data_IF_289623685209
#
_entry.id   IF_289623685209
#
_cell.length_a   1.000
_cell.length_b   1.000
_cell.length_c   1.000
_cell.angle_alpha   90.00
_cell.angle_beta   90.00
_cell.angle_gamma   90.00
#
_symmetry.space_group_name_H-M   'P 1'
#
loop_
_entity.id
_entity.type
_entity.pdbx_description
1 polymer ?
#
# COMPACT_ATOMS: atom_id res chain seq x y z
N UNK A 1 3.91 -36.64 0.62
CA UNK A 1 1.91 -36.34 0.62
C UNK A 1 2.08 -35.61 2.17
N UNK A 2 2.97 -35.86 3.85
CA UNK A 2 2.61 -35.25 4.82
C UNK A 2 3.20 -33.60 4.54
N UNK A 3 4.30 -33.24 3.86
CA UNK A 3 4.88 -32.26 3.66
C UNK A 3 4.04 -31.07 2.70
N UNK A 4 3.76 -31.56 1.82
CA UNK A 4 2.66 -31.25 1.36
C UNK A 4 1.46 -30.44 2.07
N UNK A 5 0.74 -31.13 2.70
CA UNK A 5 -0.69 -31.32 3.74
C UNK A 5 0.17 -29.66 4.96
N UNK A 6 1.49 -30.06 5.64
CA UNK A 6 1.99 -28.94 6.12
C UNK A 6 2.22 -27.49 5.76
N UNK A 7 2.54 -27.77 3.94
CA UNK A 7 2.72 -26.55 3.29
C UNK A 7 1.65 -26.13 3.47
N UNK A 8 0.77 -26.45 2.40
CA UNK A 8 -0.78 -25.70 2.49
C UNK A 8 -1.39 -24.86 3.96
N UNK A 9 -1.33 -26.08 5.19
CA UNK A 9 -1.64 -25.36 6.28
C UNK A 9 -0.90 -24.20 6.53
N UNK A 10 0.33 -23.94 6.59
CA UNK A 10 1.22 -22.90 6.75
C UNK A 10 0.53 -21.71 5.39
N UNK A 11 0.48 -22.14 4.72
CA UNK A 11 -0.06 -20.94 3.65
C UNK A 11 -1.10 -20.79 3.84
N UNK A 12 -2.13 -21.21 4.85
CA UNK A 12 -3.66 -20.49 5.36
C UNK A 12 -3.24 -19.91 6.64
N UNK A 13 -2.49 -20.46 7.57
CA UNK A 13 -2.12 -19.18 8.74
C UNK A 13 -1.17 -18.13 8.39
N UNK A 14 -0.62 -17.65 7.34
CA UNK A 14 -0.41 -16.69 7.00
C UNK A 14 -1.49 -15.48 6.19
N UNK A 15 -2.18 -16.42 5.31
CA UNK A 15 -3.25 -15.72 4.78
C UNK A 15 -3.91 -14.85 5.87
N UNK A 16 -4.46 -15.89 7.21
CA UNK A 16 -5.02 -15.65 8.23
C UNK A 16 -4.31 -14.20 9.00
N UNK A 17 -3.28 -14.53 8.77
CA UNK A 17 -2.48 -13.49 9.70
C UNK A 17 -2.68 -12.18 9.22
N UNK A 18 -2.20 -12.26 8.07
CA UNK A 18 -2.69 -11.17 6.96
C UNK A 18 -3.99 -10.66 7.14
N UNK A 19 -4.90 -11.28 7.40
CA UNK A 19 -6.24 -11.05 7.14
C UNK A 19 -6.19 -10.02 8.51
N UNK A 20 -6.08 -10.90 9.68
CA UNK A 20 -6.45 -10.03 10.80
C UNK A 20 -5.46 -8.92 10.88
N UNK A 21 -3.60 -8.42 10.65
CA UNK A 21 -3.54 -7.65 10.42
C UNK A 21 -4.54 -6.27 9.66
N UNK A 22 -4.86 -6.44 8.48
CA UNK A 22 -6.10 -5.71 7.95
C UNK A 22 -6.91 -5.45 8.78
N UNK A 23 -7.62 -5.63 9.31
CA UNK A 23 -9.01 -5.89 10.15
C UNK A 23 -8.31 -5.44 11.94
N UNK A 24 -7.10 -5.69 12.02
CA UNK A 24 -6.37 -5.01 13.77
C UNK A 24 -6.26 -3.49 13.13
N UNK A 25 -5.66 -3.21 11.49
CA UNK A 25 -5.74 -2.38 11.24
C UNK A 25 -6.52 -0.81 11.38
N UNK A 26 -7.79 -1.95 10.73
CA UNK A 26 -9.00 -1.08 10.61
C UNK A 26 -9.62 -0.40 11.69
N UNK A 27 -9.75 -1.42 12.89
CA UNK A 27 -10.07 -1.31 13.69
C UNK A 27 -9.56 -0.25 14.53
N UNK A 28 -8.26 -0.05 14.66
CA UNK A 28 -7.31 0.52 15.13
C UNK A 28 -7.40 2.14 15.12
N UNK A 29 -7.84 2.61 13.41
CA UNK A 29 -7.64 3.71 13.02
C UNK A 29 -9.04 4.17 12.77
N UNK A 30 -10.36 3.88 12.96
CA UNK A 30 -11.15 3.92 12.96
C UNK A 30 -11.70 5.31 13.83
N UNK A 31 -11.13 5.11 14.85
CA UNK A 31 -11.90 6.46 15.47
C UNK A 31 -10.82 7.52 15.00
N UNK A 32 -9.34 7.74 14.65
CA UNK A 32 -9.03 8.89 13.91
C UNK A 32 -9.87 9.15 12.34
N UNK A 33 -10.55 8.05 11.35
CA UNK A 33 -11.13 8.31 10.85
C UNK A 33 -12.46 8.93 10.59
N UNK A 34 -13.07 8.69 12.16
CA UNK A 34 -14.66 9.46 12.26
C UNK A 34 -13.90 10.85 12.20
N UNK A 35 -13.05 11.15 12.88
CA UNK A 35 -12.70 12.57 13.07
C UNK A 35 -12.29 13.50 11.97
N UNK A 36 -11.45 12.70 11.52
CA UNK A 36 -10.10 13.44 10.51
C UNK A 36 -10.81 13.60 9.11
N UNK A 37 -11.86 12.35 8.94
CA UNK A 37 -12.01 11.91 7.56
C UNK A 37 -13.68 12.64 7.45
N UNK A 38 -14.43 11.83 8.54
CA UNK A 38 -16.23 12.36 8.19
C UNK A 38 -16.41 13.80 8.76
N UNK A 39 -15.53 14.33 9.37
CA UNK A 39 -15.63 15.83 9.86
C UNK A 39 -15.53 16.81 8.91
N UNK A 40 -14.44 16.05 7.98
CA UNK A 40 -14.30 17.18 7.11
C UNK A 40 -14.18 17.37 5.28
N UNK A 41 -14.29 18.25 4.79
CA UNK A 41 -15.09 18.59 2.91
C UNK A 41 -14.41 17.29 2.52
N UNK A 42 -14.81 16.43 1.89
CA UNK A 42 -14.18 15.60 0.94
C UNK A 42 -13.93 16.18 -0.40
N UNK A 43 -12.49 15.26 -0.19
CA UNK A 43 -11.77 15.83 -1.44
C UNK A 43 -11.38 14.60 -2.08
N UNK A 44 -11.02 15.03 -3.49
CA UNK A 44 -10.39 13.55 -4.47
C UNK A 44 -9.82 12.67 -3.89
N UNK A 45 -8.70 13.01 -2.70
CA UNK A 45 -7.62 11.71 -1.93
C UNK A 45 -8.63 11.20 -1.04
N UNK A 46 -9.70 12.17 -0.22
CA UNK A 46 -11.00 11.29 0.43
C UNK A 46 -11.49 10.11 -0.07
N UNK A 47 -11.45 10.12 -1.26
CA UNK A 47 -12.26 9.37 -1.88
C UNK A 47 -11.60 7.78 -2.17
N UNK A 48 -10.77 7.73 -2.88
CA UNK A 48 -9.08 7.17 -3.08
C UNK A 48 -9.26 6.42 -1.81
N UNK A 49 -8.54 7.35 -0.72
CA UNK A 49 -8.47 6.82 0.65
C UNK A 49 -9.52 5.36 0.97
N UNK A 50 -11.33 6.03 1.21
CA UNK A 50 -12.33 5.28 1.51
C UNK A 50 -12.24 3.66 0.52
N UNK A 51 -12.20 4.51 -0.88
CA UNK A 51 -12.15 3.33 -1.88
C UNK A 51 -11.27 1.92 -1.84
N UNK A 52 -10.09 2.42 -0.89
CA UNK A 52 -8.75 1.33 -1.16
C UNK A 52 -9.12 0.46 0.14
N UNK A 53 -9.59 1.36 1.32
CA UNK A 53 -9.57 0.97 2.78
C UNK A 53 -10.89 -0.18 3.04
N UNK A 54 -12.09 0.51 2.19
CA UNK A 54 -13.31 -0.34 2.52
C UNK A 54 -13.19 -1.74 0.84
N UNK A 55 -12.38 -1.35 0.13
CA UNK A 55 -11.74 -3.02 -0.63
C UNK A 55 -11.37 -3.93 -0.01
N UNK A 56 -10.24 -3.31 1.29
CA UNK A 56 -9.34 -4.13 1.65
C UNK A 56 -9.64 -4.90 2.58
N UNK A 57 -10.66 -4.65 3.61
CA UNK A 57 -11.72 -6.14 4.13
C UNK A 57 -12.40 -6.85 3.40
N UNK A 58 -13.45 -6.97 2.53
CA UNK A 58 -13.32 -7.86 1.25
C UNK A 58 -12.41 -8.64 0.92
N UNK A 59 -11.19 -7.98 0.42
CA UNK A 59 -9.99 -8.42 -0.51
C UNK A 59 -9.89 -10.11 0.66
N UNK A 60 -9.02 -9.06 2.28
CA UNK A 60 -8.41 -9.79 3.04
C UNK A 60 -9.63 -11.17 3.24
N UNK A 61 -11.12 -10.98 3.33
CA UNK A 61 -11.87 -11.90 3.60
C UNK A 61 -12.01 -12.71 2.62
N UNK A 62 -12.51 -12.97 0.96
CA UNK A 62 -12.11 -13.78 0.13
C UNK A 62 -11.26 -14.47 0.52
N UNK A 63 -10.01 -14.00 0.11
CA UNK A 63 -9.28 -14.55 0.28
C UNK A 63 -8.77 -15.58 1.14
N UNK A 64 -8.93 -15.08 3.12
CA UNK A 64 -8.70 -16.16 3.55
C UNK A 64 -10.31 -17.42 3.21
N UNK A 65 -11.40 -17.45 2.88
CA UNK A 65 -12.16 -17.96 2.48
C UNK A 65 -11.98 -19.18 1.38
N UNK A 66 -11.52 -18.62 0.20
CA UNK A 66 -10.38 -19.40 -0.45
C UNK A 66 -9.39 -20.28 0.16
N UNK A 67 -8.36 -20.02 0.43
CA UNK A 67 -7.67 -20.51 1.31
C UNK A 67 -8.21 -21.61 1.71
N UNK A 68 -9.07 -21.01 2.68
CA UNK A 68 -9.89 -22.76 3.82
C UNK A 68 -10.54 -23.79 3.28
N UNK A 69 -10.01 -24.86 3.11
CA UNK A 69 -10.53 -26.20 3.44
C UNK A 69 -11.55 -26.54 3.43
N UNK A 70 -12.17 -26.02 4.35
CA UNK A 70 -12.96 -26.34 5.04
C UNK A 70 -14.31 -25.54 4.54
N UNK A 71 -14.35 -24.79 3.50
CA UNK A 71 -15.62 -24.28 2.90
C UNK A 71 -15.39 -24.26 1.30
N UNK A 72 -16.31 -25.91 1.27
CA UNK A 72 -16.52 -26.22 -0.15
C UNK A 72 -17.07 -25.39 -1.14
N UNK A 73 -16.15 -24.46 -1.68
CA UNK A 73 -16.91 -24.01 -2.35
C UNK A 73 -16.82 -24.85 -3.99
N UNK A 74 -17.76 -24.49 -4.84
CA UNK A 74 -17.96 -25.34 -5.86
C UNK A 74 -17.05 -24.77 -6.86
N UNK A 75 -16.23 -25.60 -8.36
CA UNK A 75 -15.42 -25.36 -8.65
C UNK A 75 -15.13 -23.82 -9.05
N UNK A 76 -16.49 -22.89 -10.12
CA UNK A 76 -16.82 -22.06 -10.65
C UNK A 76 -16.66 -20.95 -9.46
N UNK A 77 -17.12 -21.22 -8.38
CA UNK A 77 -17.18 -20.28 -7.53
C UNK A 77 -15.75 -19.67 -6.85
N UNK A 78 -15.38 -20.35 -6.88
CA UNK A 78 -13.58 -20.39 -6.24
C UNK A 78 -12.84 -19.56 -7.63
N UNK A 79 -13.12 -20.20 -9.01
CA UNK A 79 -12.27 -19.36 -10.33
C UNK A 79 -12.94 -18.12 -10.08
N UNK A 80 -14.42 -18.04 -10.07
CA UNK A 80 -14.62 -16.52 -9.99
C UNK A 80 -14.01 -15.25 -9.09
N UNK A 81 -14.10 -15.84 -7.87
CA UNK A 81 -13.67 -15.45 -6.86
C UNK A 81 -11.81 -14.86 -6.88
N UNK A 82 -11.33 -16.15 -7.31
CA UNK A 82 -9.99 -16.02 -7.45
C UNK A 82 -9.73 -14.92 -8.62
N UNK A 83 -10.57 -15.09 -10.00
CA UNK A 83 -10.50 -13.50 -10.89
C UNK A 83 -10.78 -12.33 -10.31
N UNK A 84 -11.72 -12.37 -9.46
CA UNK A 84 -12.44 -11.15 -8.56
C UNK A 84 -11.03 -10.58 -7.88
N UNK A 85 -10.10 -11.45 -6.75
CA UNK A 85 -8.79 -10.94 -6.38
C UNK A 85 -7.92 -10.36 -7.38
N UNK A 86 -7.63 -11.18 -8.44
CA UNK A 86 -6.42 -10.71 -9.11
C UNK A 86 -7.08 -9.24 -9.92
N UNK A 87 -8.22 -9.19 -9.95
CA UNK A 87 -8.51 -7.72 -10.43
C UNK A 87 -9.05 -6.61 -9.42
N UNK A 88 -9.15 -7.06 -8.63
CA UNK A 88 -8.94 -6.24 -7.14
C UNK A 88 -8.01 -5.75 -7.36
N UNK A 89 -6.79 -6.72 -7.14
CA UNK A 89 -5.32 -6.60 -6.68
C UNK A 89 -4.90 -5.29 -7.75
N UNK A 90 -5.44 -5.24 -9.25
CA UNK A 90 -4.85 -4.80 -10.24
C UNK A 90 -5.39 -2.96 -9.88
N UNK A 91 -6.72 -3.51 -9.50
CA UNK A 91 -7.74 -2.04 -8.94
C UNK A 91 -7.03 -1.42 -7.78
N UNK A 92 -6.48 -2.07 -6.96
CA UNK A 92 -6.02 -1.46 -5.66
C UNK A 92 -3.96 -0.37 -6.03
N UNK A 93 -3.58 -1.44 -6.75
CA UNK A 93 -2.82 -0.82 -7.75
C UNK A 93 -2.41 0.32 -8.19
N UNK A 94 -3.45 0.17 -9.39
CA UNK A 94 -4.28 1.52 -9.74
C UNK A 94 -4.32 2.65 -8.87
N UNK A 95 -4.94 2.39 -8.22
CA UNK A 95 -5.20 3.37 -6.85
C UNK A 95 -4.23 3.83 -6.01
N UNK A 96 -3.41 2.78 -5.59
CA UNK A 96 -2.14 3.75 -4.96
C UNK A 96 -1.26 4.23 -5.96
N UNK A 97 -1.10 3.95 -7.15
CA UNK A 97 -0.06 4.48 -8.49
C UNK A 97 -0.92 6.09 -8.49
N UNK A 98 -2.05 6.27 -8.54
CA UNK A 98 -2.70 7.74 -8.18
C UNK A 98 -2.25 8.31 -7.04
N UNK A 99 -2.45 7.94 -5.72
CA UNK A 99 -2.36 8.40 -4.74
C UNK A 99 -0.81 9.13 -4.94
N UNK A 100 0.28 8.01 -5.16
CA UNK A 100 1.70 8.23 -5.46
C UNK A 100 1.99 9.49 -6.62
N UNK A 101 0.95 9.73 -7.54
CA UNK A 101 1.13 10.52 -8.58
C UNK A 101 1.04 11.92 -8.36
N UNK A 102 -0.24 11.71 -7.25
CA UNK A 102 -0.94 12.80 -6.27
C UNK A 102 -0.60 13.20 -5.59
N UNK A 103 0.86 12.49 -5.13
CA UNK A 103 1.64 13.16 -3.91
C UNK A 103 2.27 13.76 -4.65
N UNK A 104 3.45 13.13 -5.82
CA UNK A 104 4.34 13.58 -6.47
C UNK A 104 4.23 14.48 -6.77
N UNK A 105 2.83 15.28 -7.49
CA UNK A 105 2.01 16.83 -7.96
C UNK A 105 2.27 17.39 -6.97
N UNK A 106 1.56 17.40 -5.54
CA UNK A 106 1.88 18.33 -4.70
C UNK A 106 3.01 18.60 -4.48
N UNK A 107 4.10 17.65 -4.43
CA UNK A 107 5.92 17.91 -4.54
C UNK A 107 6.49 18.73 -5.72
N UNK A 108 5.17 18.80 -6.70
CA UNK A 108 5.73 19.12 -8.13
C UNK A 108 5.66 20.73 -8.04
N UNK A 109 4.71 21.12 -7.91
CA UNK A 109 3.99 22.45 -7.24
C UNK A 109 4.58 23.21 -8.51
N UNK A 110 5.63 23.72 -8.46
CA UNK A 110 6.31 25.21 -9.70
C UNK A 110 7.39 24.88 -10.59
N UNK A 111 7.79 23.41 -10.69
CA UNK A 111 9.08 23.18 -11.50
C UNK A 111 8.57 22.65 -12.71
N UNK A 112 7.67 21.93 -13.24
CA UNK A 112 7.92 21.12 -14.61
C UNK A 112 6.63 20.10 -14.94
N UNK A 113 5.32 20.65 -15.64
CA UNK A 113 4.64 19.84 -15.63
C UNK A 113 4.62 18.84 -16.66
N UNK A 114 5.57 19.25 -17.27
CA UNK A 114 6.14 17.90 -18.51
C UNK A 114 6.60 16.69 -17.62
N UNK A 115 7.45 16.65 -16.85
CA UNK A 115 7.79 15.19 -16.10
C UNK A 115 6.61 14.66 -15.41
N UNK A 116 5.70 15.38 -14.94
CA UNK A 116 4.67 14.94 -14.51
C UNK A 116 3.70 14.05 -15.61
N UNK A 117 3.53 14.69 -16.73
CA UNK A 117 2.95 14.24 -17.76
C UNK A 117 3.31 13.33 -18.23
N UNK A 118 5.15 12.79 -18.24
CA UNK A 118 5.56 11.72 -18.74
C UNK A 118 5.74 10.42 -17.67
N UNK A 119 5.67 10.99 -16.47
CA UNK A 119 5.23 9.66 -15.44
C UNK A 119 3.90 9.28 -15.16
N UNK A 120 3.07 9.90 -15.71
CA UNK A 120 1.56 9.93 -16.17
C UNK A 120 1.36 8.63 -17.15
N UNK A 121 2.15 8.83 -18.40
CA UNK A 121 2.32 8.31 -20.03
C UNK A 121 2.96 7.05 -18.94
N UNK A 122 3.95 6.84 -18.45
CA UNK A 122 4.42 5.95 -18.14
C UNK A 122 4.00 5.03 -16.76
N UNK A 123 2.94 5.46 -16.03
CA UNK A 123 2.42 4.81 -15.28
C UNK A 123 0.89 3.62 -16.19
N UNK A 124 0.24 4.83 -16.83
CA UNK A 124 -0.58 4.61 -17.67
C UNK A 124 -0.16 3.34 -19.06
N UNK A 125 0.79 3.03 -19.54
CA UNK A 125 1.46 1.72 -20.13
C UNK A 125 1.73 1.05 -19.43
N UNK A 126 2.48 1.04 -17.99
CA UNK A 126 2.58 -0.05 -17.50
C UNK A 126 1.16 -0.75 -16.70
N UNK A 127 -0.17 -0.17 -16.51
CA UNK A 127 -1.28 -0.56 -16.28
C UNK A 127 -1.63 -1.19 -17.73
N UNK A 128 -1.38 -0.96 -18.38
CA UNK A 128 -2.38 -1.51 -19.55
C UNK A 128 -1.62 -3.03 -20.00
N UNK A 129 -0.21 -2.80 -20.23
CA UNK A 129 0.62 -3.78 -19.90
C UNK A 129 0.11 -5.17 -19.07
N UNK A 130 -0.12 -4.89 -17.42
CA UNK A 130 -0.62 -5.48 -16.62
C UNK A 130 -1.71 -5.86 -16.49
N UNK A 131 -2.97 -5.48 -17.31
CA UNK A 131 -4.13 -5.71 -17.46
C UNK A 131 -4.43 -6.95 -18.73
N UNK A 132 -3.24 -6.79 -19.77
CA UNK A 132 -3.10 -7.54 -20.19
C UNK A 132 -2.74 -8.82 -20.34
N UNK A 133 -1.54 -8.95 -19.37
CA UNK A 133 -0.53 -10.02 -18.61
C UNK A 133 -1.94 -10.78 -18.11
N UNK A 134 -3.01 -9.87 -17.12
CA UNK A 134 -3.59 -10.53 -16.17
C UNK A 134 -4.61 -11.67 -16.87
N UNK A 135 -5.54 -11.04 -18.13
CA UNK A 135 -6.31 -11.31 -18.62
C UNK A 135 -5.61 -12.75 -19.57
N UNK A 136 -4.52 -13.01 -19.98
CA UNK A 136 -3.53 -13.61 -20.83
C UNK A 136 -3.62 -14.99 -19.47
N UNK A 137 -3.10 -14.77 -18.23
CA UNK A 137 -2.75 -15.41 -17.34
C UNK A 137 -3.88 -16.83 -16.72
N UNK A 138 -5.29 -15.73 -17.07
CA UNK A 138 -6.63 -16.05 -16.63
C UNK A 138 -7.28 -17.31 -17.55
N UNK A 139 -6.57 -16.59 -18.74
CA UNK A 139 -6.82 -17.53 -19.75
C UNK A 139 -6.72 -18.88 -20.02
N UNK A 140 -4.94 -18.99 -19.25
CA UNK A 140 -4.41 -20.59 -19.25
C UNK A 140 -4.86 -20.71 -18.12
N UNK A 141 -5.18 -20.43 -17.00
CA UNK A 141 -6.01 -21.36 -15.46
C UNK A 141 -6.63 -22.16 -15.85
N UNK A 142 -5.64 -23.83 -16.34
CA UNK A 142 -6.91 -25.08 -16.59
C UNK A 142 -6.87 -25.45 -15.14
N UNK A 143 -8.24 -25.86 -14.33
CA UNK A 143 -8.43 -26.47 -13.27
C UNK A 143 -7.82 -27.88 -13.39
N UNK A 144 -6.71 -28.10 -12.06
CA UNK A 144 -6.36 -29.38 -12.33
C UNK A 144 -6.83 -29.85 -10.68
N UNK A 145 -7.69 -30.61 -10.84
CA UNK A 145 -7.89 -31.55 -9.82
C UNK A 145 -7.31 -32.61 -9.29
N UNK A 146 -6.42 -32.65 -8.38
CA UNK A 146 -5.63 -33.35 -7.49
C UNK A 146 -6.47 -34.16 -6.42
N UNK A 147 -6.43 -35.53 -6.15
CA UNK A 147 -6.85 -36.05 -5.16
C UNK A 147 -6.47 -36.13 -4.10
N UNK A 148 -5.88 -34.95 -3.02
CA UNK A 148 -5.37 -35.19 -1.66
C UNK A 148 -6.64 -35.27 -0.64
N UNK A 149 -5.90 -36.87 -0.30
CA UNK A 149 -6.51 -37.63 0.84
C UNK A 149 -6.25 -37.20 1.78
N UNK A 150 -7.05 -36.22 2.06
CA UNK A 150 -6.85 -35.74 3.57
C UNK A 150 -7.03 -36.77 5.27
N UNK A 151 -6.04 -37.41 5.68
CA UNK A 151 -5.97 -38.32 6.21
C UNK A 151 -7.21 -38.01 7.69
N UNK A 152 -7.94 -38.63 8.10
CA UNK A 152 -9.07 -38.54 9.33
C UNK A 152 -10.65 -37.89 8.25
N UNK A 153 -11.71 -38.29 7.89
CA UNK A 153 -12.87 -38.57 7.67
C UNK A 153 -13.77 -37.30 7.35
N UNK A 154 -13.21 -36.60 6.07
CA UNK A 154 -13.92 -35.46 5.43
C UNK A 154 -12.67 -35.30 4.10
N UNK A 155 -13.42 -35.75 2.83
CA UNK A 155 -12.65 -35.63 1.75
C UNK A 155 -12.86 -34.35 1.30
N UNK A 156 -11.89 -33.19 1.47
CA UNK A 156 -12.41 -31.76 1.23
C UNK A 156 -11.15 -32.14 -0.05
N UNK A 157 -11.63 -31.81 -1.07
CA UNK A 157 -11.71 -31.24 -2.85
C UNK A 157 -10.73 -30.30 -2.72
N UNK A 158 -9.17 -29.49 -2.35
CA UNK A 158 -8.97 -29.10 -2.49
C UNK A 158 -8.44 -28.53 -3.71
N UNK A 159 -9.02 -27.31 -5.03
CA UNK A 159 -8.50 -27.10 -5.53
C UNK A 159 -7.21 -26.16 -6.12
N UNK A 160 -6.37 -27.37 -6.78
CA UNK A 160 -5.28 -26.67 -6.48
C UNK A 160 -4.83 -26.03 -8.30
N UNK A 161 -4.54 -25.09 -8.72
CA UNK A 161 -4.50 -24.45 -9.76
C UNK A 161 -3.48 -24.52 -9.78
N UNK A 162 -3.29 -25.76 -11.29
CA UNK A 162 -1.82 -26.05 -11.56
C UNK A 162 -1.07 -25.04 -12.84
N UNK A 163 -0.39 -24.19 -13.09
CA UNK A 163 0.10 -23.52 -14.54
C UNK A 163 0.85 -24.91 -15.34
N UNK A 164 0.01 -24.81 -16.24
CA UNK A 164 0.82 -25.54 -17.54
C UNK A 164 1.85 -24.75 -18.19
N UNK A 165 3.11 -25.05 -18.49
CA UNK A 165 3.81 -24.17 -19.59
C UNK A 165 4.67 -23.43 -18.89
N UNK A 166 4.90 -21.96 -19.68
CA UNK A 166 5.60 -20.52 -19.64
C UNK A 166 4.66 -19.82 -18.65
N UNK A 167 3.91 -19.99 -18.31
CA UNK A 167 2.84 -19.41 -17.43
C UNK A 167 3.86 -19.19 -15.99
N UNK A 168 4.63 -19.30 -15.28
CA UNK A 168 5.40 -19.53 -14.48
C UNK A 168 6.64 -18.07 -14.67
N UNK A 169 6.80 -17.96 -15.81
CA UNK A 169 7.64 -17.04 -16.21
C UNK A 169 6.98 -15.50 -16.72
N UNK A 170 5.97 -15.86 -17.10
CA UNK A 170 4.56 -14.70 -17.12
C UNK A 170 4.13 -14.27 -15.56
N UNK A 171 4.11 -14.85 -14.62
CA UNK A 171 4.22 -14.85 -13.29
C UNK A 171 4.88 -13.99 -12.68
N UNK A 172 6.31 -14.17 -13.09
CA UNK A 172 7.73 -13.12 -12.87
C UNK A 172 7.49 -12.11 -13.23
N UNK A 173 7.33 -11.71 -15.03
CA UNK A 173 7.21 -10.48 -15.54
C UNK A 173 6.26 -9.44 -15.21
N UNK A 174 5.13 -10.12 -14.69
CA UNK A 174 4.24 -9.31 -14.37
C UNK A 174 4.29 -8.51 -13.55
N UNK A 175 5.16 -8.70 -12.35
CA UNK A 175 5.51 -7.56 -11.44
C UNK A 175 6.63 -6.38 -11.75
N UNK A 176 7.64 -6.71 -12.29
CA UNK A 176 8.33 -6.11 -13.20
C UNK A 176 8.18 -4.67 -13.53
N UNK A 177 6.85 -4.36 -14.50
CA UNK A 177 6.72 -2.94 -14.69
C UNK A 177 6.44 -2.33 -13.65
N UNK A 178 5.89 -2.69 -12.34
CA UNK A 178 5.62 -1.89 -11.51
C UNK A 178 6.56 -1.67 -10.65
N UNK A 179 7.32 -2.54 -10.31
CA UNK A 179 8.80 -2.31 -9.60
C UNK A 179 10.16 -1.27 -10.51
N UNK A 180 9.91 -1.27 -11.78
CA UNK A 180 10.39 -0.05 -12.83
C UNK A 180 9.99 0.99 -12.48
N UNK A 181 8.26 1.04 -12.39
CA UNK A 181 7.50 2.57 -11.74
C UNK A 181 7.83 3.06 -10.60
N UNK A 182 7.89 2.06 -9.60
CA UNK A 182 8.29 2.45 -8.39
C UNK A 182 9.68 3.53 -8.40
N UNK A 183 10.10 2.53 -9.01
CA UNK A 183 11.88 2.96 -9.25
C UNK A 183 12.23 4.22 -9.51
N UNK A 184 11.13 4.50 -10.64
CA UNK A 184 10.90 6.39 -11.50
C UNK A 184 10.37 6.79 -10.31
N UNK A 185 9.14 6.58 -9.66
CA UNK A 185 8.68 7.36 -8.29
C UNK A 185 9.89 7.70 -7.17
N UNK A 186 10.16 6.54 -6.83
CA UNK A 186 11.37 6.85 -5.33
C UNK A 186 12.39 7.80 -6.18
N UNK A 187 13.17 7.48 -7.09
CA UNK A 187 14.04 8.13 -7.82
C UNK A 187 13.82 10.08 -8.29
N UNK A 188 12.16 10.26 -8.64
CA UNK A 188 11.79 11.56 -8.41
C UNK A 188 11.52 12.10 -7.23
N UNK A 189 11.05 11.44 -6.40
CA UNK A 189 11.44 11.67 -4.71
C UNK A 189 12.27 12.51 -4.21
N UNK A 190 12.95 11.55 -4.44
CA UNK A 190 14.25 11.71 -3.72
C UNK A 190 14.99 12.89 -4.29
N UNK A 191 15.11 12.56 -5.85
CA UNK A 191 15.52 14.44 -6.54
C UNK A 191 15.05 15.54 -6.24
N UNK A 192 14.24 15.39 -6.00
CA UNK A 192 12.75 16.64 -5.29
C UNK A 192 13.46 16.92 -4.21
N UNK A 193 13.22 15.95 -3.12
CA UNK A 193 13.91 16.34 -1.87
C UNK A 193 14.99 16.71 -1.42
N UNK A 194 16.06 16.34 -2.23
CA UNK A 194 17.49 16.61 -2.36
C UNK A 194 17.65 17.86 -2.45
N UNK A 195 16.72 18.12 -4.27
CA UNK A 195 16.74 19.47 -4.52
C UNK A 195 16.48 20.42 -3.56
N UNK A 196 15.50 20.50 -3.11
CA UNK A 196 14.79 21.31 -1.90
C UNK A 196 15.33 21.66 -1.08
N UNK A 197 16.00 20.89 -0.47
CA UNK A 197 17.06 20.96 1.18
C UNK A 197 18.17 21.60 0.43
N UNK A 198 18.73 21.60 -0.55
CA UNK A 198 19.83 22.55 -1.13
C UNK A 198 19.62 23.75 -1.11
N UNK A 199 18.20 24.17 -1.74
CA UNK A 199 17.56 25.41 -2.33
C UNK A 199 17.51 26.04 -0.99
N UNK A 200 17.08 25.20 0.00
CA UNK A 200 16.60 26.16 1.42
C UNK A 200 17.83 26.44 2.17
N UNK A 201 19.15 25.34 1.78
CA UNK A 201 20.84 25.56 2.34
C UNK A 201 20.83 26.80 1.72
N UNK A 202 21.01 27.08 1.00
CA UNK A 202 21.69 28.19 -0.46
C UNK A 202 20.50 29.87 -0.11
N UNK A 203 19.38 29.82 0.32
CA UNK A 203 18.53 30.74 0.47
C UNK A 203 18.59 30.94 2.31
N UNK A 204 19.47 30.59 2.90
CA UNK A 204 19.47 31.05 4.28
C UNK A 204 18.21 31.23 5.10
N UNK A 205 18.18 31.58 6.62
CA UNK A 205 17.22 31.82 7.52
C UNK A 205 16.64 33.42 7.24
N UNK A 206 16.51 33.96 5.89
CA UNK A 206 15.98 35.33 6.00
C UNK A 206 14.22 34.88 5.86
N UNK A 207 13.69 33.97 6.19
CA UNK A 207 12.52 33.73 6.08
C UNK A 207 12.09 33.41 7.25
N UNK A 208 11.78 34.29 8.58
CA UNK A 208 11.30 34.02 9.47
C UNK A 208 10.11 33.09 10.23
N UNK A 209 9.47 31.67 9.06
CA UNK A 209 8.83 30.94 9.27
C UNK A 209 9.01 29.81 9.94
N UNK A 210 10.46 29.37 11.00
CA UNK A 210 10.41 28.56 11.33
C UNK A 210 9.45 27.42 10.96
N UNK A 211 8.33 27.75 11.64
CA UNK A 211 6.79 26.96 11.41
C UNK A 211 6.66 26.26 10.05
N UNK A 212 6.60 26.85 8.93
CA UNK A 212 6.45 26.40 7.90
C UNK A 212 7.49 25.50 7.11
N UNK A 213 9.03 25.22 7.12
CA UNK A 213 9.80 25.19 6.81
C UNK A 213 9.80 23.51 7.40
N UNK A 214 9.12 23.38 8.55
CA UNK A 214 9.47 22.13 8.92
C UNK A 214 8.40 21.25 8.97
N UNK A 215 6.97 21.61 8.75
CA UNK A 215 5.74 20.78 8.33
C UNK A 215 6.11 20.43 7.21
N UNK A 216 6.71 21.30 6.09
CA UNK A 216 7.21 20.58 4.81
C UNK A 216 8.34 19.94 4.63
N UNK A 217 9.78 19.84 5.58
CA UNK A 217 10.48 18.99 5.79
C UNK A 217 9.76 17.60 6.30
N UNK A 218 9.16 17.59 7.22
CA UNK A 218 8.30 16.32 7.82
C UNK A 218 7.27 15.34 6.52
N UNK A 219 6.53 16.47 6.02
CA UNK A 219 5.93 16.09 4.96
C UNK A 219 6.61 14.81 3.97
N UNK A 220 7.81 15.71 3.45
CA UNK A 220 8.62 15.58 2.72
C UNK A 220 9.35 13.96 2.80
N UNK A 221 9.80 14.08 3.94
CA UNK A 221 10.51 12.85 4.66
C UNK A 221 9.32 11.61 4.77
N UNK A 222 8.08 11.88 5.19
CA UNK A 222 7.19 10.61 5.08
C UNK A 222 6.71 10.31 3.62
N UNK A 223 6.52 11.18 2.47
CA UNK A 223 6.66 10.97 1.40
C UNK A 223 7.70 9.99 0.52
N UNK A 224 9.29 10.60 1.27
CA UNK A 224 9.76 9.52 0.66
C UNK A 224 10.09 8.32 1.02
N UNK A 225 9.70 7.92 2.64
CA UNK A 225 9.84 6.86 3.08
C UNK A 225 8.97 5.95 2.92
N UNK A 226 7.41 6.57 2.33
CA UNK A 226 6.19 5.72 1.54
C UNK A 226 6.95 4.95 0.52
N UNK A 227 7.42 5.89 -0.38
CA UNK A 227 7.92 5.60 -1.92
C UNK A 227 9.01 4.31 -1.86
N UNK A 228 9.81 4.73 -0.61
CA UNK A 228 11.10 3.75 -0.20
C UNK A 228 10.68 2.28 0.29
N UNK A 229 9.33 2.34 1.24
CA UNK A 229 8.96 1.13 1.72
C UNK A 229 7.91 0.47 0.76
N UNK A 230 7.48 1.15 -0.15
CA UNK A 230 6.94 0.65 -1.76
C UNK A 230 7.60 -0.63 -2.50
N UNK A 231 8.97 0.31 -2.78
CA UNK A 231 9.86 -0.14 -4.10
C UNK A 231 10.88 -1.06 -2.90
N UNK A 232 10.95 -1.44 -1.78
CA UNK A 232 11.44 -2.47 -1.40
C UNK A 232 10.90 -3.78 -0.71
N UNK A 233 9.46 -3.49 -0.57
CA UNK A 233 8.53 -4.36 -0.35
C UNK A 233 8.51 -5.20 -2.00
N UNK A 234 8.03 -4.07 -2.97
CA UNK A 234 8.17 -4.80 -4.42
C UNK A 234 9.82 -5.93 -4.78
N UNK A 235 10.56 -4.86 -4.44
CA UNK A 235 11.96 -5.60 -4.34
C UNK A 235 12.22 -6.91 -3.97
N UNK A 236 11.46 -7.24 -2.61
CA UNK A 236 11.47 -8.24 -1.88
C UNK A 236 11.04 -9.34 -2.81
N UNK A 237 10.11 -9.17 -3.60
CA UNK A 237 9.49 -9.81 -4.56
C UNK A 237 10.38 -10.53 -5.77
N UNK A 238 11.39 -10.34 -6.06
CA UNK A 238 12.29 -10.58 -7.02
C UNK A 238 13.43 -11.01 -6.16
N UNK A 239 13.53 -11.32 -5.02
CA UNK A 239 14.68 -12.36 -4.50
C UNK A 239 14.60 -13.73 -4.93
N UNK A 240 15.70 -14.30 -5.49
CA UNK A 240 15.72 -15.47 -5.84
C UNK A 240 15.41 -16.45 -4.42
N UNK A 241 14.37 -16.71 -3.69
CA UNK A 241 14.22 -17.19 -2.58
C UNK A 241 13.13 -18.00 -3.13
N UNK A 242 12.95 -19.33 -1.68
CA UNK A 242 11.98 -20.31 -2.40
C UNK A 242 10.48 -19.59 -2.37
N UNK A 243 10.08 -18.95 -3.09
CA UNK A 243 8.54 -18.14 -3.16
C UNK A 243 8.81 -16.91 -3.93
N UNK A 244 10.04 -16.43 -4.33
CA UNK A 244 10.06 -15.30 -5.10
C UNK A 244 9.51 -15.45 -6.55
N UNK A 245 9.16 -14.47 -6.98
CA UNK A 245 8.90 -15.27 -8.59
C UNK A 245 10.06 -15.86 -9.73
N UNK A 246 11.56 -15.03 -9.10
CA UNK A 246 12.98 -15.35 -9.92
C UNK A 246 13.17 -16.36 -9.18
N UNK A 247 12.71 -17.43 -8.17
CA UNK A 247 13.40 -18.84 -7.59
C UNK A 247 13.77 -19.81 -9.19
N UNK A 248 15.25 -19.70 -9.17
CA UNK A 248 15.70 -20.58 -9.99
C UNK A 248 15.05 -22.21 -9.29
N UNK A 249 14.09 -23.04 -10.24
CA UNK A 249 13.94 -24.56 -9.65
C UNK A 249 15.88 -25.19 -10.00
N UNK A 250 16.16 -24.86 -9.10
CA UNK A 250 17.58 -25.50 -9.19
C UNK A 250 17.69 -27.02 -8.26
N UNK A 251 16.39 -27.29 -7.39
CA UNK A 251 16.31 -28.28 -6.75
C UNK A 251 15.23 -29.25 -7.18
N UNK A 252 15.74 -30.45 -6.97
CA UNK A 252 14.26 -31.45 -7.41
C UNK A 252 13.17 -31.23 -5.97
N UNK A 253 12.44 -31.74 -7.05
CA UNK A 253 10.94 -32.21 -5.93
C UNK A 253 11.47 -32.78 -4.85
N UNK A 254 10.90 -32.30 -3.56
CA UNK A 254 11.13 -32.78 -2.01
C UNK A 254 10.78 -32.02 -1.18
N UNK A 255 11.93 -30.73 -1.18
CA UNK A 255 12.31 -30.28 0.23
C UNK A 255 12.37 -28.99 0.40
N UNK A 256 11.19 -28.06 0.72
CA UNK A 256 10.82 -26.91 0.99
C UNK A 256 11.13 -26.64 2.31
N UNK A 257 12.12 -25.65 2.45
CA UNK A 257 12.48 -25.67 3.87
C UNK A 257 11.49 -24.98 4.49
N UNK A 258 11.84 -25.25 6.18
CA UNK A 258 10.97 -24.49 6.66
C UNK A 258 11.04 -23.39 6.85
N UNK A 259 12.32 -22.60 6.30
CA UNK A 259 12.77 -21.17 5.77
C UNK A 259 12.06 -20.15 4.78
N UNK A 260 12.03 -21.58 4.04
CA UNK A 260 11.02 -20.88 2.57
C UNK A 260 9.98 -20.28 2.51
N UNK A 261 9.20 -21.52 3.74
CA UNK A 261 7.77 -21.13 3.67
C UNK A 261 7.37 -20.24 4.72
N UNK A 262 8.31 -19.61 5.55
CA UNK A 262 8.68 -18.23 6.54
C UNK A 262 8.68 -17.27 5.82
N UNK A 263 9.58 -17.14 5.03
CA UNK A 263 9.88 -16.29 3.74
C UNK A 263 8.68 -16.27 2.81
N UNK A 264 7.85 -16.87 2.16
CA UNK A 264 6.77 -16.85 1.41
C UNK A 264 5.68 -16.47 2.17
N UNK A 265 5.46 -16.91 3.57
CA UNK A 265 3.96 -16.42 4.25
C UNK A 265 4.62 -14.80 4.78
N UNK A 266 6.06 -14.14 4.71
CA UNK A 266 6.45 -13.17 5.08
C UNK A 266 5.69 -11.72 3.88
N UNK A 267 6.33 -12.45 3.31
CA UNK A 267 5.79 -11.58 1.31
C UNK A 267 4.89 -11.61 1.17
N UNK A 268 3.78 -12.46 2.33
CA UNK A 268 2.20 -12.31 1.67
C UNK A 268 1.53 -11.33 2.03
N UNK A 269 2.11 -11.08 3.76
CA UNK A 269 2.20 -10.14 4.58
C UNK A 269 2.15 -8.64 4.03
N UNK A 270 3.62 -8.74 4.15
CA UNK A 270 3.91 -7.12 3.59
C UNK A 270 3.59 -6.92 2.25
N UNK A 271 2.87 -7.69 1.21
CA UNK A 271 2.27 -7.28 0.33
C UNK A 271 0.89 -6.66 0.66
N UNK A 272 0.41 -7.23 1.72
CA UNK A 272 -1.38 -6.93 2.28
C UNK A 272 -1.40 -5.56 2.55
N UNK A 273 -0.08 -5.81 4.00
CA UNK A 273 0.44 -4.08 4.50
C UNK A 273 0.79 -2.71 3.52
N UNK A 274 1.23 -3.67 2.05
CA UNK A 274 1.59 -2.26 1.48
C UNK A 274 0.55 -1.96 0.78
N UNK A 275 -0.55 -2.71 0.61
CA UNK A 275 -1.51 -2.35 -0.62
C UNK A 275 -2.78 -1.67 0.79
N UNK A 276 -3.18 -1.87 1.66
CA UNK A 276 -4.20 -1.78 2.57
C UNK A 276 -3.95 -1.34 3.86
N UNK A 277 -2.94 -1.49 4.02
CA UNK A 277 -1.99 -0.12 5.68
C UNK A 277 -1.59 0.55 5.84
N UNK A 278 -0.55 0.54 4.26
CA UNK A 278 0.74 1.71 4.38
C UNK A 278 -0.05 3.38 3.68
N UNK A 279 -0.76 3.17 2.65
CA UNK A 279 -1.19 4.29 1.98
C UNK A 279 -2.57 4.96 3.19
N UNK A 280 -3.28 4.27 3.79
CA UNK A 280 -4.06 4.89 4.79
C UNK A 280 -3.31 5.48 5.69
N UNK A 281 -2.91 4.65 6.43
CA UNK A 281 -1.91 5.34 7.83
C UNK A 281 -0.88 6.60 7.46
N UNK A 282 -0.72 6.70 6.44
CA UNK A 282 0.16 7.92 5.92
C UNK A 282 -0.61 9.06 5.34
N UNK A 283 -2.09 8.44 4.66
CA UNK A 283 -2.60 9.89 4.81
C UNK A 283 -3.72 10.53 6.33
N UNK A 284 -3.46 9.41 7.06
CA UNK A 284 -4.28 9.88 8.60
C UNK A 284 -3.38 10.53 8.89
N UNK A 285 -2.11 10.05 8.83
CA UNK A 285 -0.99 10.61 9.98
C UNK A 285 -0.66 12.38 9.24
N UNK A 286 -0.85 12.63 8.14
CA UNK A 286 -0.92 13.93 7.24
C UNK A 286 -1.73 14.79 8.17
N UNK A 287 -3.57 14.56 7.57
CA UNK A 287 -4.06 14.77 8.39
C UNK A 287 -4.39 15.52 9.55
N UNK A 288 -3.74 14.82 10.34
CA UNK A 288 -3.47 14.40 11.91
C UNK A 288 -2.86 15.50 12.43
N UNK A 289 -1.68 15.61 11.56
CA UNK A 289 -0.74 16.57 11.73
C UNK A 289 -1.16 18.05 11.54
N UNK A 290 -1.96 17.68 10.00
CA UNK A 290 -2.79 19.42 9.71
C UNK A 290 -3.43 19.83 10.81
N UNK A 291 -4.70 19.11 11.11
CA UNK A 291 -5.10 19.27 12.30
C UNK A 291 -4.56 20.02 13.68
N UNK A 292 -3.37 19.36 13.94
CA UNK A 292 -2.96 19.51 14.77
C UNK A 292 -1.82 20.74 14.85
N UNK A 293 -1.14 20.79 13.62
CA UNK A 293 -0.95 22.46 13.32
C UNK A 293 -2.33 23.72 13.64
N UNK A 294 -3.33 23.60 12.53
CA UNK A 294 -4.15 24.49 13.09
C UNK A 294 -4.57 24.57 14.14
N UNK A 295 -5.02 23.90 15.03
CA UNK A 295 -5.01 24.03 16.47
C UNK A 295 -4.52 24.86 17.14
N UNK A 296 -3.45 24.72 17.13
CA UNK A 296 -1.54 25.12 17.81
C UNK A 296 -1.86 26.61 16.91
N UNK A 297 -2.32 26.84 16.10
CA UNK A 297 -2.18 28.37 15.35
C UNK A 297 -3.62 28.71 15.86
N UNK A 298 -4.47 28.51 15.64
CA UNK A 298 -5.66 29.12 16.73
C UNK A 298 -5.53 29.12 18.09
N UNK A 299 -4.90 28.55 19.26
CA UNK A 299 -4.38 28.72 20.50
C UNK A 299 -3.49 29.83 20.53
N UNK A 300 -2.34 29.99 19.56
CA UNK A 300 -1.63 31.02 19.59
C UNK A 300 -2.27 32.58 19.14
N UNK A 301 -3.02 32.23 18.33
CA UNK A 301 -3.86 33.79 18.04
C UNK A 301 -4.58 34.20 19.41
N UNK A 302 -5.28 33.28 19.47
CA UNK A 302 -6.06 33.47 20.53
C UNK A 302 -5.28 33.72 21.86
N UNK A 303 -3.95 33.44 22.59
CA UNK A 303 -3.55 33.55 23.42
C UNK A 303 -3.14 35.43 22.86
N UNK A 304 -2.53 35.57 21.72
CA UNK A 304 -2.20 37.25 21.44
C UNK A 304 -3.26 37.85 21.41
N UNK A 305 -4.23 37.73 21.28
CA UNK A 305 -5.56 38.42 21.40
C UNK A 305 -5.69 39.15 23.11
N UNK A 306 -5.71 37.95 23.46
CA UNK A 306 -6.16 37.89 25.08
C UNK A 306 -4.70 39.70 25.62
N UNK A 307 -3.48 38.84 25.25
CA UNK A 307 -3.02 40.01 25.59
C UNK A 307 -2.74 41.19 25.35
N UNK A 308 -2.95 41.06 24.29
CA UNK A 308 -3.42 42.30 23.40
C UNK A 308 -4.79 43.29 24.08
N UNK A 309 -6.10 42.89 24.50
CA UNK A 309 -6.66 43.08 25.14
C UNK A 309 -6.59 43.51 26.58
N UNK A 310 -5.65 43.15 27.19
CA UNK A 310 -4.85 43.13 28.37
C UNK A 310 -4.15 44.51 28.46
N UNK A 311 -3.27 44.77 27.51
CA UNK A 311 -2.41 46.18 27.01
C UNK A 311 -3.60 47.29 26.62
N UNK A 312 -4.47 47.02 26.24
CA UNK A 312 -5.59 47.99 25.89
C UNK A 312 -6.32 48.75 27.20
N UNK A 313 -6.17 48.56 28.40
CA UNK A 313 -6.81 48.68 29.23
C UNK A 313 -6.37 49.21 30.61
N UNK A 314 -5.32 49.86 30.07
CA UNK A 314 -4.68 50.69 31.77
C UNK A 314 -3.73 51.68 31.06
N UNK A 315 -5.17 52.99 30.31
CA UNK A 315 -5.46 54.58 30.46
C UNK A 315 -6.33 54.58 31.26
N UNK A 316 -6.15 54.57 32.68
CA UNK A 316 -6.86 55.44 33.74
C UNK A 316 -6.72 56.71 33.91
N UNK A 317 -7.08 57.50 33.40
CA UNK A 317 -6.72 58.75 33.90
C UNK A 317 -6.40 59.12 35.19
N UNK A 318 -5.23 60.27 35.33
CA UNK A 318 -4.91 60.93 36.17
C UNK A 318 -4.41 62.60 35.50
N UNK A 319 -5.71 63.45 35.84
CA UNK A 319 -5.84 64.73 35.20
C UNK A 319 -5.79 65.51 36.49
N UNK A 320 -5.07 66.18 37.01
CA UNK A 320 -5.32 67.35 38.16
C UNK A 320 -6.04 67.22 39.26
#
# INVERSE_FOLDING_TARGET
>A
MSLLVNSNRFSVYWMIAAGVVVVYDWVLTLGQEIELIWGQRWSFMTVLYLLIRYVGLPYSVIGVLIAMPSVSLTDTVGIIADFALCLTSVVVLLMLGIIMIARLHAMYHQRSRIMLISLVIFFLAVNIACVGLTVTICIFIVPSIEEGNFGSSTNAYACNYGFEGDAELLSAVYWMPYTIWEFVALYLSVRIAVKHFRDLRRLGPLTGSTIGGDCFRVLMKSHVLYFASFFGASCLQFVPLPGGFFSPYLEPEGSYSVGDLIIYGALQIFFVVQMFVLGPRLILSIREYHAKLVAGSDAEISMNSIVFQERVHVETSSIV
#
